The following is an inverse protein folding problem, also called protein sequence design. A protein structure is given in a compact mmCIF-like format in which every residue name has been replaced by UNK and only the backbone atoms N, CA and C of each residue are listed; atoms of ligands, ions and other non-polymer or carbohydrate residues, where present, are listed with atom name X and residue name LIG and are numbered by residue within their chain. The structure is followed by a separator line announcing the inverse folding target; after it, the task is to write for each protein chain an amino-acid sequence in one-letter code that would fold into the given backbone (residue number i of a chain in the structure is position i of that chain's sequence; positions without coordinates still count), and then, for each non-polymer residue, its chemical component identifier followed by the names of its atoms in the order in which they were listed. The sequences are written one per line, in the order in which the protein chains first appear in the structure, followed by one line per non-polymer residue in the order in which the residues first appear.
data_IF_102233097748
#
_entry.id   IF_102233097748
#
_cell.length_a   1.000
_cell.length_b   1.000
_cell.length_c   1.000
_cell.angle_alpha   90.00
_cell.angle_beta   90.00
_cell.angle_gamma   90.00
#
_symmetry.space_group_name_H-M   'P 1'
#
loop_
_entity.id
_entity.type
_entity.pdbx_description
1 polymer ?
#
# COMPACT_ATOMS: atom_id res chain seq x y z
N UNK A 1 -4.78 -34.37 -9.74
CA UNK A 1 -4.22 -33.00 -9.17
C UNK A 1 -2.68 -32.60 -9.27
N UNK A 2 -2.25 -31.38 -9.50
CA UNK A 2 -0.99 -31.63 -9.92
C UNK A 2 -0.27 -31.34 -8.17
N UNK A 3 0.81 -31.39 -8.05
CA UNK A 3 1.70 -31.12 -6.43
C UNK A 3 1.78 -30.17 -6.38
N UNK A 4 1.69 -29.69 -5.07
CA UNK A 4 1.70 -28.53 -4.58
C UNK A 4 3.21 -27.74 -4.56
N UNK A 5 3.04 -26.67 -5.12
CA UNK A 5 4.46 -25.82 -5.17
C UNK A 5 4.42 -24.37 -3.82
N UNK A 6 5.37 -24.96 -3.19
CA UNK A 6 5.25 -23.67 -2.16
C UNK A 6 5.69 -22.43 -2.28
N UNK A 7 5.35 -20.98 -2.49
CA UNK A 7 6.11 -20.24 -2.48
C UNK A 7 5.93 -19.66 -1.10
N UNK A 8 7.59 -18.80 -0.96
CA UNK A 8 8.05 -19.31 0.00
C UNK A 8 7.94 -17.39 0.61
N UNK A 9 8.49 -16.58 -0.72
CA UNK A 9 8.42 -15.15 -0.23
C UNK A 9 7.74 -14.63 -1.84
N UNK A 10 7.37 -13.36 -1.75
CA UNK A 10 7.50 -12.52 -2.41
C UNK A 10 8.19 -11.26 -2.11
N UNK A 11 8.91 -10.92 -2.88
CA UNK A 11 9.80 -9.41 -2.19
C UNK A 11 9.43 -8.60 -3.25
N UNK A 12 9.62 -7.26 -2.55
CA UNK A 12 9.70 -6.10 -3.92
C UNK A 12 11.27 -5.35 -3.48
N UNK A 13 12.31 -5.87 -4.41
CA UNK A 13 13.03 -4.90 -3.86
C UNK A 13 13.24 -4.03 -4.99
N UNK A 14 13.76 -2.18 -4.25
CA UNK A 14 13.84 -0.85 -5.04
C UNK A 14 15.26 -0.63 -5.22
N UNK A 15 14.76 -0.24 -6.50
CA UNK A 15 16.32 -0.06 -7.16
C UNK A 15 17.04 1.19 -7.02
N UNK A 16 16.03 2.12 -6.12
CA UNK A 16 16.85 3.80 -5.60
C UNK A 16 17.06 3.76 -3.96
N UNK A 17 18.00 4.29 -3.29
CA UNK A 17 18.08 4.07 -2.31
C UNK A 17 16.93 4.74 -1.41
N UNK A 18 16.14 4.31 -0.18
CA UNK A 18 14.72 4.80 0.35
C UNK A 18 15.30 6.19 0.61
N UNK A 19 16.54 6.82 0.99
CA UNK A 19 16.73 8.08 1.78
C UNK A 19 17.32 9.35 0.59
N UNK A 20 17.20 8.57 -0.93
CA UNK A 20 17.78 9.84 -1.81
C UNK A 20 15.88 10.44 -2.38
N UNK A 21 14.82 9.66 -1.51
CA UNK A 21 13.60 9.44 -2.27
C UNK A 21 12.57 11.13 -1.07
N UNK A 22 13.41 10.86 -0.03
CA UNK A 22 12.73 12.14 0.67
C UNK A 22 12.96 13.72 0.53
N UNK A 23 13.66 13.58 -0.88
CA UNK A 23 13.95 14.89 -1.12
C UNK A 23 13.30 15.24 -2.70
N UNK A 24 13.67 13.97 -3.60
CA UNK A 24 12.63 13.93 -4.84
C UNK A 24 11.48 13.43 -4.32
N UNK A 25 10.12 14.42 -5.20
CA UNK A 25 8.85 14.00 -5.29
C UNK A 25 9.12 12.73 -6.34
N UNK A 26 9.38 11.94 -6.63
CA UNK A 26 9.15 10.49 -7.09
C UNK A 26 8.16 9.79 -7.11
N UNK A 27 7.02 9.48 -7.59
CA UNK A 27 6.31 9.07 -6.77
C UNK A 27 6.05 7.41 -6.74
N UNK A 28 6.69 7.02 -7.29
CA UNK A 28 6.80 5.30 -7.51
C UNK A 28 8.48 4.81 -7.82
N UNK A 29 9.54 4.00 -7.42
CA UNK A 29 10.66 4.05 -7.82
C UNK A 29 10.31 2.50 -8.45
N UNK A 30 11.58 2.44 -9.41
CA UNK A 30 11.68 1.26 -10.35
C UNK A 30 12.14 0.13 -9.02
N UNK A 31 11.14 -0.99 -9.49
CA UNK A 31 11.40 -1.98 -8.33
C UNK A 31 11.37 -3.48 -8.87
N UNK A 32 12.03 -4.46 -8.74
CA UNK A 32 12.29 -5.95 -8.96
C UNK A 32 11.72 -6.68 -8.08
N UNK A 33 11.03 -7.40 -8.26
CA UNK A 33 9.82 -8.49 -8.27
C UNK A 33 10.59 -9.45 -8.07
N UNK A 34 10.66 -10.09 -6.94
CA UNK A 34 11.68 -11.50 -6.36
C UNK A 34 10.48 -12.76 -5.59
N UNK A 35 10.28 -13.80 -6.29
CA UNK A 35 9.66 -14.61 -5.91
C UNK A 35 10.59 -15.92 -5.70
N UNK A 36 10.65 -16.12 -4.61
CA UNK A 36 11.17 -17.50 -3.80
C UNK A 36 10.30 -18.43 -3.49
N UNK A 37 10.21 -19.77 -4.07
CA UNK A 37 9.51 -20.76 -3.99
C UNK A 37 10.27 -22.27 -3.72
N UNK A 38 9.83 -23.65 -3.86
CA UNK A 38 10.43 -24.86 -3.62
C UNK A 38 9.31 -25.90 -4.04
N UNK A 39 9.83 -26.69 -5.03
CA UNK A 39 9.06 -27.49 -5.30
C UNK A 39 8.95 -28.87 -4.49
N UNK A 40 8.00 -29.48 -4.17
CA UNK A 40 7.75 -30.18 -2.83
C UNK A 40 7.71 -32.27 -3.20
N UNK A 41 7.79 -32.27 -4.18
CA UNK A 41 8.86 -33.52 -4.57
C UNK A 41 9.93 -34.26 -5.18
N UNK A 42 10.09 -35.52 -5.36
CA UNK A 42 10.91 -36.26 -5.89
C UNK A 42 11.45 -36.20 -6.87
N UNK A 43 9.98 -35.76 -8.17
CA UNK A 43 10.08 -35.88 -9.25
C UNK A 43 10.19 -34.63 -9.98
N UNK A 44 11.47 -34.36 -11.22
CA UNK A 44 11.45 -33.28 -11.69
C UNK A 44 11.52 -33.53 -13.26
N UNK A 45 10.61 -33.25 -14.03
CA UNK A 45 10.53 -33.56 -16.04
C UNK A 45 12.31 -33.58 -16.19
N UNK A 46 12.26 -34.13 -17.65
CA UNK A 46 13.92 -33.67 -18.13
C UNK A 46 13.84 -32.69 -19.20
N UNK A 47 12.13 -32.40 -19.31
CA UNK A 47 12.21 -30.97 -20.04
C UNK A 47 10.24 -30.59 -19.20
N UNK A 48 10.76 -29.18 -19.25
CA UNK A 48 9.96 -28.46 -18.52
C UNK A 48 9.74 -27.36 -18.37
N UNK A 49 8.47 -26.29 -18.00
CA UNK A 49 8.16 -24.72 -18.39
C UNK A 49 7.55 -24.87 -17.03
N UNK A 50 8.74 -23.52 -16.30
CA UNK A 50 8.05 -22.84 -15.25
C UNK A 50 7.22 -21.43 -15.76
N UNK A 51 6.11 -21.38 -15.51
CA UNK A 51 5.24 -20.44 -15.76
C UNK A 51 4.63 -19.93 -15.11
N UNK A 52 4.89 -18.50 -14.63
CA UNK A 52 4.72 -17.62 -13.39
C UNK A 52 3.56 -16.93 -14.43
N UNK A 53 2.34 -16.21 -13.52
CA UNK A 53 1.61 -15.51 -13.96
C UNK A 53 1.68 -14.63 -12.92
N UNK A 54 1.94 -13.34 -13.19
CA UNK A 54 1.85 -12.31 -13.01
C UNK A 54 -0.11 -11.52 -12.27
N UNK A 55 0.38 -11.05 -11.28
CA UNK A 55 -0.77 -10.20 -10.95
C UNK A 55 -1.40 -9.51 -11.56
N UNK A 56 -2.57 -9.67 -12.43
CA UNK A 56 -3.05 -8.57 -13.06
C UNK A 56 -3.10 -6.62 -13.26
N UNK A 57 -2.36 -6.43 -12.00
CA UNK A 57 -2.67 -5.48 -12.11
C UNK A 57 -1.28 -5.02 -11.69
N UNK A 58 -0.20 -5.57 -11.92
CA UNK A 58 1.05 -4.96 -12.68
C UNK A 58 1.21 -4.46 -14.15
N UNK A 59 1.61 -3.32 -14.17
CA UNK A 59 1.76 -2.82 -15.43
C UNK A 59 3.40 -2.57 -15.32
N UNK A 60 3.23 -2.46 -17.23
CA UNK A 60 4.64 -2.01 -17.53
C UNK A 60 5.16 -1.00 -17.42
N UNK A 61 6.28 -0.96 -16.59
CA UNK A 61 7.14 -0.08 -15.84
C UNK A 61 7.90 1.06 -17.35
N UNK A 62 7.23 2.00 -18.32
CA UNK A 62 7.98 2.46 -19.09
C UNK A 62 9.08 3.40 -19.10
N UNK A 63 9.92 3.22 -17.70
CA UNK A 63 11.31 3.75 -17.61
C UNK A 63 12.20 2.42 -18.17
N UNK A 64 11.45 0.93 -18.15
CA UNK A 64 12.32 -0.08 -18.82
C UNK A 64 11.73 -0.26 -20.69
N UNK A 65 12.86 -0.47 -21.30
CA UNK A 65 12.49 -0.67 -22.34
C UNK A 65 11.94 -1.51 -22.53
N UNK A 66 12.07 -3.11 -21.71
CA UNK A 66 11.65 -4.31 -22.32
C UNK A 66 11.93 -5.03 -20.71
N UNK A 67 10.98 -5.72 -20.19
CA UNK A 67 11.03 -7.08 -18.94
C UNK A 67 12.12 -7.86 -19.31
N UNK A 68 12.94 -7.44 -18.06
CA UNK A 68 14.14 -8.68 -17.80
C UNK A 68 13.67 -9.94 -16.80
N UNK A 69 14.48 -10.89 -16.96
CA UNK A 69 14.00 -11.94 -16.15
C UNK A 69 15.52 -12.67 -15.67
N UNK A 70 16.10 -12.76 -14.45
CA UNK A 70 17.06 -13.05 -13.64
C UNK A 70 16.32 -14.12 -12.72
N UNK A 71 17.06 -15.71 -13.09
CA UNK A 71 17.05 -16.83 -12.45
C UNK A 71 17.93 -17.47 -11.61
N UNK A 72 17.79 -17.96 -10.46
CA UNK A 72 19.24 -18.23 -9.61
C UNK A 72 18.79 -19.81 -8.76
N UNK A 73 19.49 -19.50 -7.50
CA UNK A 73 19.70 -21.01 -7.05
C UNK A 73 19.30 -22.15 -7.79
N UNK A 74 18.05 -23.11 -7.43
CA UNK A 74 17.76 -24.28 -7.96
C UNK A 74 17.72 -23.99 -9.37
N UNK A 75 17.30 -22.89 -10.44
CA UNK A 75 17.61 -22.88 -11.72
C UNK A 75 18.67 -23.21 -11.53
N UNK A 76 19.65 -22.42 -11.85
CA UNK A 76 21.00 -22.50 -12.37
C UNK A 76 20.97 -24.14 -12.11
N UNK A 77 20.97 -25.00 -11.37
CA UNK A 77 21.40 -26.31 -11.74
C UNK A 77 19.99 -26.92 -12.69
N UNK A 78 18.97 -26.65 -12.39
CA UNK A 78 17.96 -27.79 -13.37
C UNK A 78 17.75 -26.66 -14.53
N UNK A 79 18.11 -25.87 -15.17
CA UNK A 79 18.04 -25.31 -16.53
C UNK A 79 19.55 -25.18 -17.37
N UNK A 80 20.69 -25.52 -16.63
CA UNK A 80 22.31 -24.78 -17.11
C UNK A 80 22.43 -25.68 -18.66
N UNK A 81 21.91 -26.51 -19.45
CA UNK A 81 22.04 -26.69 -20.81
C UNK A 81 21.69 -25.85 -21.76
N UNK A 82 20.98 -24.58 -21.44
CA UNK A 82 20.16 -23.51 -22.24
C UNK A 82 20.60 -21.99 -21.88
N UNK A 83 20.82 -21.22 -22.65
CA UNK A 83 20.78 -20.06 -22.47
C UNK A 83 19.04 -19.82 -22.16
N UNK A 84 19.11 -19.71 -20.93
CA UNK A 84 17.36 -19.05 -20.58
C UNK A 84 16.94 -18.59 -21.54
N UNK A 85 15.58 -19.80 -21.69
CA UNK A 85 14.53 -19.12 -23.51
C UNK A 85 13.30 -18.28 -21.99
N UNK A 86 13.68 -17.62 -21.56
CA UNK A 86 12.47 -16.96 -20.67
C UNK A 86 11.54 -16.54 -22.27
N UNK A 87 10.16 -16.73 -22.25
CA UNK A 87 9.42 -15.91 -23.06
C UNK A 87 8.51 -15.13 -22.10
N UNK A 88 8.16 -13.96 -22.87
CA UNK A 88 6.66 -13.22 -22.55
C UNK A 88 5.86 -13.71 -22.95
N UNK A 89 4.44 -13.53 -22.59
CA UNK A 89 3.59 -13.64 -23.31
C UNK A 89 2.08 -12.80 -22.21
N UNK A 90 0.80 -12.42 -22.51
CA UNK A 90 -0.13 -12.35 -22.02
C UNK A 90 -0.97 -13.44 -22.41
N UNK A 91 -1.98 -13.69 -21.85
CA UNK A 91 -2.86 -14.91 -21.91
C UNK A 91 -4.25 -14.67 -20.80
N UNK A 92 -5.65 -14.73 -21.07
CA UNK A 92 -6.65 -15.09 -20.63
C UNK A 92 -6.37 -16.32 -20.20
N UNK A 93 -6.49 -16.70 -18.54
CA UNK A 93 -6.93 -17.47 -17.87
C UNK A 93 -8.06 -17.76 -17.24
N UNK A 94 -8.70 -18.59 -16.85
CA UNK A 94 -9.95 -18.41 -16.16
C UNK A 94 -9.49 -18.96 -14.66
N UNK A 95 -10.01 -18.20 -13.87
CA UNK A 95 -9.45 -18.15 -12.16
C UNK A 95 -10.22 -18.29 -11.24
N UNK A 96 -10.84 -18.85 -9.92
CA UNK A 96 -11.74 -18.71 -9.47
C UNK A 96 -12.90 -17.91 -9.99
N UNK A 97 -13.70 -18.98 -10.88
CA UNK A 97 -14.47 -18.62 -11.98
C UNK A 97 -14.77 -17.58 -12.46
N UNK A 98 -13.53 -16.77 -12.37
CA UNK A 98 -13.46 -15.32 -13.21
C UNK A 98 -12.56 -15.77 -14.50
N UNK A 99 -12.66 -14.69 -15.66
CA UNK A 99 -11.65 -14.51 -16.87
C UNK A 99 -10.83 -13.79 -16.30
N UNK A 100 -9.22 -13.41 -16.37
CA UNK A 100 -8.44 -12.78 -16.06
C UNK A 100 -7.53 -12.85 -17.08
N UNK A 101 -6.92 -11.55 -18.03
CA UNK A 101 -5.82 -11.28 -18.88
C UNK A 101 -4.64 -11.12 -17.49
N UNK A 102 -3.64 -11.93 -17.83
CA UNK A 102 -2.11 -12.00 -17.01
C UNK A 102 -0.97 -12.07 -18.34
N UNK A 103 -0.35 -11.30 -17.77
CA UNK A 103 1.16 -11.43 -17.89
C UNK A 103 1.43 -12.66 -17.58
N UNK A 104 2.62 -13.49 -18.04
CA UNK A 104 3.36 -14.84 -17.99
C UNK A 104 4.21 -14.70 -18.03
N UNK A 105 5.42 -15.10 -17.36
CA UNK A 105 6.92 -15.72 -17.84
C UNK A 105 7.26 -16.66 -17.49
N UNK A 106 7.51 -17.46 -18.79
CA UNK A 106 8.10 -19.18 -19.29
C UNK A 106 9.31 -18.99 -19.03
N UNK A 107 9.85 -19.87 -18.19
CA UNK A 107 11.31 -20.46 -17.58
C UNK A 107 11.22 -21.89 -18.52
N UNK A 108 11.69 -22.00 -19.38
CA UNK A 108 11.44 -23.27 -20.12
C UNK A 108 13.23 -23.75 -19.72
N UNK A 109 12.91 -24.96 -19.23
CA UNK A 109 14.11 -25.79 -18.86
C UNK A 109 14.46 -27.21 -19.30
N UNK A 110 15.54 -27.56 -19.70
CA UNK A 110 16.17 -28.56 -20.47
C UNK A 110 16.93 -29.41 -19.23
N UNK A 111 16.48 -30.17 -18.50
CA UNK A 111 17.52 -30.83 -17.62
C UNK A 111 18.00 -32.54 -18.52
N UNK A 112 19.72 -32.08 -18.48
CA UNK A 112 20.13 -33.46 -19.09
C UNK A 112 20.49 -34.64 -17.90
N UNK A 113 19.90 -35.83 -17.69
CA UNK A 113 20.27 -36.56 -16.70
C UNK A 113 19.62 -37.38 -16.33
N UNK A 114 19.46 -38.33 -15.20
CA UNK A 114 18.67 -38.92 -14.77
C UNK A 114 18.80 -38.92 -12.96
N UNK A 115 19.13 -37.58 -12.75
CA UNK A 115 19.33 -37.24 -11.10
C UNK A 115 18.29 -36.90 -10.34
N UNK A 116 18.33 -38.15 -9.24
CA UNK A 116 17.41 -38.49 -7.89
C UNK A 116 18.27 -36.72 -7.07
N UNK A 117 17.79 -35.64 -7.32
CA UNK A 117 18.24 -34.33 -6.43
C UNK A 117 18.15 -35.18 -4.47
N UNK A 118 19.60 -35.78 -4.51
CA UNK A 118 19.31 -36.03 -2.54
C UNK A 118 20.10 -34.67 -2.73
N UNK A 119 19.69 -33.90 -1.83
CA UNK A 119 19.87 -33.00 -0.84
C UNK A 119 20.65 -31.39 -0.92
N UNK A 120 20.38 -31.11 -2.05
CA UNK A 120 20.60 -29.27 -2.76
C UNK A 120 19.25 -28.34 -2.25
N UNK A 121 19.62 -27.51 -1.60
CA UNK A 121 19.16 -26.29 -1.69
C UNK A 121 18.04 -26.39 -2.54
N UNK A 122 16.39 -26.68 -2.17
CA UNK A 122 15.49 -26.55 -3.39
C UNK A 122 14.76 -25.17 -3.92
N UNK A 123 15.53 -24.09 -3.19
CA UNK A 123 14.77 -22.79 -3.42
C UNK A 123 15.27 -22.38 -5.13
N UNK A 124 13.99 -22.23 -5.53
CA UNK A 124 13.92 -21.64 -6.74
C UNK A 124 13.69 -19.94 -6.92
N UNK A 125 14.28 -19.18 -7.72
CA UNK A 125 14.33 -18.00 -7.33
C UNK A 125 14.41 -16.90 -8.75
N UNK A 126 13.14 -16.38 -8.74
CA UNK A 126 13.19 -15.39 -9.81
C UNK A 126 12.72 -14.14 -9.70
N UNK A 127 13.81 -13.25 -10.10
CA UNK A 127 13.65 -11.32 -10.24
C UNK A 127 13.19 -11.20 -11.34
N UNK A 128 12.18 -10.15 -11.42
CA UNK A 128 11.36 -9.41 -12.54
C UNK A 128 11.77 -7.96 -12.52
N UNK A 129 11.93 -7.37 -13.59
CA UNK A 129 12.04 -6.20 -13.69
C UNK A 129 11.40 -5.64 -15.03
N UNK A 130 11.06 -4.71 -14.82
CA UNK A 130 9.59 -3.76 -15.88
C UNK A 130 8.33 -3.90 -15.71
N UNK A 131 8.24 -4.21 -14.66
CA UNK A 131 6.64 -3.61 -13.75
C UNK A 131 7.14 -2.79 -13.38
N UNK A 132 6.04 -1.65 -12.85
CA UNK A 132 5.40 -0.62 -11.81
C UNK A 132 4.11 -1.97 -10.99
N UNK A 133 4.50 -1.50 -9.21
CA UNK A 133 3.37 -1.73 -8.20
C UNK A 133 2.48 -0.88 -8.33
N UNK A 134 1.19 -1.93 -8.47
CA UNK A 134 -0.38 -1.41 -8.54
C UNK A 134 -0.06 -0.51 -7.10
N UNK A 135 -0.88 0.59 -7.52
CA UNK A 135 -1.26 1.73 -6.64
C UNK A 135 -1.93 1.55 -5.35
N UNK A 136 -3.33 0.21 -5.91
CA UNK A 136 -3.64 -0.39 -5.11
C UNK A 136 -4.83 -1.59 -5.37
N UNK A 137 -5.35 -2.47 -4.73
CA UNK A 137 -6.71 -3.24 -4.35
C UNK A 137 -5.60 -5.02 -4.09
N UNK A 138 -6.37 -5.28 -3.06
CA UNK A 138 -6.04 -6.99 -3.06
C UNK A 138 -7.47 -7.57 -2.92
N UNK A 139 -7.25 -8.50 -4.31
CA UNK A 139 -8.20 -9.66 -4.34
C UNK A 139 -7.38 -10.42 -4.10
N UNK A 140 -8.13 -11.93 -4.13
CA UNK A 140 -7.71 -13.22 -4.13
C UNK A 140 -7.16 -13.75 -5.56
N UNK A 141 -7.41 -13.11 -6.66
CA UNK A 141 -6.74 -13.14 -7.70
C UNK A 141 -5.34 -12.45 -8.29
N UNK A 142 -5.29 -11.47 -7.13
CA UNK A 142 -3.97 -10.67 -7.46
C UNK A 142 -2.66 -11.75 -7.15
N UNK A 143 -2.85 -12.70 -6.37
CA UNK A 143 -1.82 -13.86 -5.94
C UNK A 143 -0.71 -13.86 -7.73
N UNK A 144 0.53 -13.92 -7.30
CA UNK A 144 1.64 -14.77 -8.36
C UNK A 144 1.05 -16.58 -8.07
N UNK A 145 0.76 -16.62 -9.47
CA UNK A 145 0.48 -18.06 -9.25
C UNK A 145 1.96 -18.67 -10.27
N UNK A 146 2.25 -20.39 -9.73
CA UNK A 146 3.09 -20.73 -10.46
C UNK A 146 2.33 -21.74 -10.95
N UNK A 147 3.03 -22.50 -12.08
CA UNK A 147 2.81 -24.06 -12.34
C UNK A 147 3.49 -24.56 -13.37
N UNK A 148 4.53 -25.64 -12.93
CA UNK A 148 5.21 -26.20 -13.61
C UNK A 148 4.68 -27.57 -14.82
N UNK A 149 5.25 -27.04 -16.31
CA UNK A 149 4.51 -28.22 -16.72
C UNK A 149 5.54 -29.11 -17.65
N UNK A 150 5.15 -30.28 -17.24
CA UNK A 150 6.30 -31.35 -18.21
C UNK A 150 5.54 -31.15 -19.92
N UNK A 151 6.94 -30.81 -20.26
CA UNK A 151 7.11 -30.71 -21.80
C UNK A 151 7.26 -31.83 -23.25
N UNK A 152 7.23 -32.82 -22.46
CA UNK A 152 6.86 -34.40 -23.16
C UNK A 152 6.13 -34.14 -23.96
N UNK A 153 5.35 -33.19 -23.45
CA UNK A 153 3.87 -33.06 -24.68
C UNK A 153 3.59 -32.30 -25.06
N UNK A 154 4.56 -31.17 -25.72
CA UNK A 154 5.04 -29.74 -26.91
C UNK A 154 3.69 -28.97 -26.42
N UNK A 155 2.69 -28.59 -25.88
CA UNK A 155 1.54 -27.72 -25.48
C UNK A 155 1.77 -27.24 -24.33
N UNK A 156 1.26 -26.12 -23.76
CA UNK A 156 0.81 -25.92 -22.59
C UNK A 156 -0.58 -26.08 -22.24
N UNK A 157 -0.95 -27.38 -21.94
CA UNK A 157 -2.45 -27.38 -21.64
C UNK A 157 -2.20 -27.99 -20.14
N UNK A 158 -3.59 -28.00 -19.65
CA UNK A 158 -3.97 -28.14 -18.18
C UNK A 158 -3.84 -29.39 -18.18
N UNK A 159 -3.46 -30.27 -18.86
CA UNK A 159 -3.24 -31.34 -18.37
C UNK A 159 -1.81 -32.02 -18.55
N UNK A 160 -1.11 -31.19 -19.03
CA UNK A 160 0.05 -31.26 -18.66
C UNK A 160 0.89 -30.61 -17.21
N UNK A 161 0.14 -29.86 -16.70
CA UNK A 161 0.39 -29.26 -15.19
C UNK A 161 0.94 -30.58 -14.44
N UNK A 162 1.59 -30.52 -13.55
CA UNK A 162 2.34 -31.56 -12.65
C UNK A 162 2.14 -31.12 -11.72
N UNK A 163 2.82 -29.75 -11.45
CA UNK A 163 3.02 -29.02 -9.91
C UNK A 163 1.86 -27.72 -10.28
N UNK A 164 1.61 -27.04 -8.86
CA UNK A 164 1.05 -25.84 -9.20
C UNK A 164 1.07 -25.17 -7.92
N UNK A 165 0.90 -23.84 -7.41
CA UNK A 165 0.77 -23.13 -6.16
C UNK A 165 -0.33 -22.64 -5.59
N UNK A 166 -1.17 -23.03 -7.35
CA UNK A 166 -3.17 -23.21 -6.80
C UNK A 166 -3.30 -24.65 -6.02
N UNK A 167 -2.92 -25.42 -5.75
CA UNK A 167 -2.93 -27.23 -5.22
C UNK A 167 -4.13 -26.06 -4.07
N UNK A 168 -5.34 -27.34 -3.79
CA UNK A 168 -6.11 -27.28 -2.92
C UNK A 168 -5.80 -27.78 -1.43
N UNK A 169 -4.96 -28.46 -1.56
CA UNK A 169 -4.29 -28.47 -0.16
C UNK A 169 -3.78 -27.92 0.76
N UNK A 170 -3.39 -26.55 -0.35
CA UNK A 170 -2.46 -25.12 0.40
C UNK A 170 -3.94 -24.10 1.25
N UNK A 171 -3.78 -23.99 2.11
CA UNK A 171 -4.61 -23.45 3.00
C UNK A 171 -4.54 -21.96 2.32
N UNK A 172 -6.14 -21.20 2.09
CA UNK A 172 -6.40 -20.13 1.31
C UNK A 172 -5.49 -18.86 2.13
N UNK A 173 -5.53 -19.07 3.66
CA UNK A 173 -4.78 -17.96 4.35
C UNK A 173 -3.14 -17.69 4.05
N UNK A 174 -2.42 -19.17 3.46
CA UNK A 174 -1.09 -19.12 3.13
C UNK A 174 -1.34 -18.20 0.99
N UNK A 175 -2.00 -18.67 0.71
CA UNK A 175 -2.13 -18.00 -0.45
C UNK A 175 -1.96 -16.43 -0.78
N UNK A 176 -2.86 -16.28 0.28
CA UNK A 176 -3.45 -14.59 0.39
C UNK A 176 -1.66 -13.59 0.59
N UNK A 177 -1.06 -14.53 0.88
CA UNK A 177 0.46 -13.62 1.17
C UNK A 177 0.82 -13.78 -0.26
N UNK A 178 0.82 -14.43 -1.20
CA UNK A 178 2.05 -14.20 -2.32
C UNK A 178 1.86 -13.18 -3.32
N UNK A 179 1.42 -11.70 -2.62
CA UNK A 179 0.98 -10.50 -3.23
C UNK A 179 2.40 -10.30 -3.24
N UNK A 180 2.45 -8.87 -4.44
CA UNK A 180 2.98 -7.82 -4.62
C UNK A 180 2.36 -6.59 -4.03
N UNK A 181 2.91 -6.27 -2.97
CA UNK A 181 2.22 -5.18 -2.44
C UNK A 181 3.42 -3.65 -2.39
N UNK A 182 2.73 -3.24 -2.32
CA UNK A 182 3.68 -1.77 -2.35
C UNK A 182 4.65 -1.14 -0.65
N UNK A 183 5.23 -1.85 -0.24
CA UNK A 183 5.73 -1.63 1.12
C UNK A 183 5.92 -0.10 1.21
N UNK A 184 6.57 0.98 0.30
CA UNK A 184 6.63 2.50 0.49
C UNK A 184 5.57 2.81 1.37
N UNK A 185 5.91 3.31 2.46
CA UNK A 185 5.20 4.78 3.28
C UNK A 185 5.73 5.81 2.35
N UNK A 186 4.66 6.62 1.28
CA UNK A 186 5.15 7.78 1.01
C UNK A 186 4.91 8.82 1.94
N UNK A 187 5.05 10.33 1.50
CA UNK A 187 4.63 11.05 2.15
C UNK A 187 3.53 12.17 1.87
N UNK A 188 2.69 12.43 2.87
CA UNK A 188 2.05 14.06 2.34
C UNK A 188 3.04 15.40 1.69
N UNK A 189 2.22 15.63 0.50
CA UNK A 189 3.25 16.62 -0.54
C UNK A 189 2.59 17.98 0.72
N UNK A 190 1.84 17.97 1.38
CA UNK A 190 1.46 19.06 1.94
C UNK A 190 0.54 18.40 3.45
N UNK A 191 0.82 18.95 4.33
CA UNK A 191 0.01 18.98 5.84
C UNK A 191 0.69 19.85 6.66
N UNK A 192 -0.72 20.29 7.24
CA UNK A 192 -0.75 21.47 8.22
C UNK A 192 -1.88 21.76 9.41
N UNK A 193 -1.54 21.79 10.72
CA UNK A 193 -2.54 22.17 11.52
C UNK A 193 -2.89 23.62 11.77
N UNK A 194 -3.48 24.32 11.83
CA UNK A 194 -3.73 25.58 12.93
C UNK A 194 -5.27 25.62 13.35
N UNK A 195 -4.81 26.96 14.42
CA UNK A 195 -6.61 26.36 14.79
C UNK A 195 -6.89 28.04 15.67
N UNK A 196 -7.71 28.64 14.96
CA UNK A 196 -8.31 30.30 15.86
C UNK A 196 -9.10 30.18 16.60
N UNK A 197 -9.06 31.22 17.64
CA UNK A 197 -9.56 31.38 18.65
C UNK A 197 -9.89 32.99 19.51
N UNK A 198 -10.84 33.49 19.67
CA UNK A 198 -10.86 34.71 20.01
C UNK A 198 -10.27 34.49 21.60
N UNK A 199 -9.85 35.33 22.23
CA UNK A 199 -9.60 35.30 23.95
C UNK A 199 -10.70 35.68 24.41
N UNK A 200 -11.62 36.72 23.91
CA UNK A 200 -12.73 36.40 24.66
C UNK A 200 -13.89 35.59 24.88
N UNK A 201 -14.05 35.06 26.18
CA UNK A 201 -14.85 33.98 26.56
C UNK A 201 -15.92 33.09 25.64
N UNK A 202 -16.08 33.06 24.85
CA UNK A 202 -16.84 32.50 23.66
C UNK A 202 -15.95 31.52 22.85
N UNK A 203 -15.74 30.02 23.65
CA UNK A 203 -14.68 28.97 23.36
C UNK A 203 -15.20 28.34 22.01
N UNK A 204 -17.22 28.67 21.95
CA UNK A 204 -17.77 28.11 20.60
C UNK A 204 -17.20 28.73 19.52
N UNK A 205 -16.58 29.99 19.63
CA UNK A 205 -15.49 30.02 18.28
C UNK A 205 -14.11 29.82 17.65
N UNK A 206 -14.06 28.57 18.87
CA UNK A 206 -12.66 27.39 18.69
C UNK A 206 -13.39 26.87 17.03
N UNK A 207 -11.84 27.09 16.46
CA UNK A 207 -11.81 26.53 15.11
C UNK A 207 -10.78 25.60 14.42
N UNK A 208 -10.55 24.61 14.91
CA UNK A 208 -9.38 23.74 13.87
C UNK A 208 -9.73 23.55 12.62
N UNK A 209 -8.45 23.39 11.86
CA UNK A 209 -8.20 23.41 10.36
C UNK A 209 -6.85 22.55 10.20
N UNK A 210 -7.23 21.55 9.08
CA UNK A 210 -6.69 20.88 8.98
C UNK A 210 -6.29 20.59 7.51
N UNK A 211 -5.05 20.84 7.20
CA UNK A 211 -4.52 20.96 5.17
C UNK A 211 -3.66 20.03 4.91
N UNK A 212 -4.17 19.27 4.45
CA UNK A 212 -3.44 17.66 3.73
C UNK A 212 -3.84 17.47 1.94
N UNK A 213 -2.14 17.40 1.44
CA UNK A 213 -2.61 17.20 0.03
C UNK A 213 -1.51 15.88 -0.13
N UNK A 214 -1.94 14.48 -0.11
CA UNK A 214 -1.92 13.03 -0.56
C UNK A 214 -1.15 13.15 -2.02
N UNK A 215 0.22 12.28 -1.88
CA UNK A 215 1.00 12.00 -2.86
C UNK A 215 0.15 11.01 -3.81
N UNK A 216 -0.84 9.95 -2.95
CA UNK A 216 -1.48 9.06 -3.53
C UNK A 216 -2.83 9.22 -3.22
N UNK A 217 -3.99 8.87 -4.17
CA UNK A 217 -5.57 8.46 -4.26
C UNK A 217 -6.19 8.35 -2.95
N UNK A 218 -6.82 8.63 -2.08
CA UNK A 218 -7.47 8.77 -0.99
C UNK A 218 -8.85 8.10 -1.95
N UNK A 219 -9.09 6.02 -1.47
CA UNK A 219 -10.40 5.77 -1.61
C UNK A 219 -11.41 5.53 -0.64
N UNK A 220 -12.75 4.86 -0.86
CA UNK A 220 -13.12 4.47 -0.33
C UNK A 220 -13.21 3.65 0.93
N UNK A 221 -13.45 4.22 1.94
CA UNK A 221 -12.97 3.70 3.59
C UNK A 221 -11.42 4.00 4.10
N UNK A 222 -10.88 4.96 3.08
CA UNK A 222 -9.21 5.25 4.20
C UNK A 222 -9.79 5.79 5.05
N UNK A 223 -8.76 6.25 5.60
CA UNK A 223 -8.89 6.80 6.75
C UNK A 223 -7.39 7.95 7.26
N UNK A 224 -7.69 8.67 6.99
CA UNK A 224 -6.58 10.02 7.78
C UNK A 224 -6.63 9.97 9.77
N UNK A 225 -5.74 9.61 9.92
CA UNK A 225 -5.41 9.94 11.39
C UNK A 225 -4.19 10.99 11.68
N UNK A 226 -4.53 11.97 12.94
CA UNK A 226 -3.91 13.21 13.17
C UNK A 226 -3.43 13.45 14.37
N UNK A 227 -2.17 12.79 14.75
CA UNK A 227 -2.26 12.46 16.57
C UNK A 227 -0.82 13.52 16.99
N UNK A 228 -1.58 14.12 18.16
CA UNK A 228 -0.74 15.18 19.00
C UNK A 228 -0.34 14.20 20.12
N UNK A 229 0.82 14.99 20.89
CA UNK A 229 1.55 14.37 21.84
C UNK A 229 0.62 15.20 22.81
N UNK A 230 0.55 14.16 24.13
CA UNK A 230 -0.63 15.05 25.32
C UNK A 230 0.99 15.84 26.19
N UNK A 231 1.95 15.21 25.92
CA UNK A 231 2.96 16.03 26.67
C UNK A 231 3.52 17.49 25.59
N UNK A 232 3.08 17.16 24.85
CA UNK A 232 3.57 18.56 23.78
C UNK A 232 1.91 19.32 23.19
N UNK A 233 1.26 18.96 23.41
CA UNK A 233 -0.18 19.58 23.07
C UNK A 233 -1.04 19.88 24.30
N UNK A 234 -1.70 20.66 24.14
CA UNK A 234 -3.21 21.18 25.20
C UNK A 234 -4.38 20.74 24.84
N UNK A 235 -5.27 20.11 24.63
CA UNK A 235 -6.80 19.70 24.57
C UNK A 235 -7.37 21.42 25.40
N UNK A 236 -7.59 22.08 24.01
CA UNK A 236 -8.78 23.42 24.62
C UNK A 236 -9.89 22.89 24.65
N UNK A 237 -10.79 22.70 24.86
CA UNK A 237 -12.62 22.93 25.32
C UNK A 237 -13.40 23.87 26.12
N UNK A 238 -14.30 23.55 25.94
CA UNK A 238 -15.40 24.44 26.88
C UNK A 238 -16.12 23.23 27.86
N UNK A 239 -15.30 23.48 29.07
CA UNK A 239 -15.49 22.78 30.40
C UNK A 239 -16.45 23.10 31.15
N UNK A 240 -18.31 23.12 30.88
CA UNK A 240 -19.29 23.11 31.45
C UNK A 240 -19.07 21.71 32.75
N UNK A 241 -18.30 22.02 33.73
CA UNK A 241 -18.14 21.46 35.03
C UNK A 241 -18.71 19.90 35.15
N UNK A 242 -17.85 18.31 34.58
CA UNK A 242 -17.70 17.61 36.18
C UNK A 242 -16.86 16.77 35.71
N UNK A 243 -15.85 16.28 36.90
CA UNK A 243 -15.02 15.62 37.11
C UNK A 243 -15.30 14.27 36.10
N UNK A 244 -14.38 13.77 35.35
CA UNK A 244 -13.21 13.10 34.80
C UNK A 244 -12.05 13.21 33.65
N UNK A 245 -10.87 12.74 34.16
CA UNK A 245 -10.34 12.31 33.04
C UNK A 245 -10.25 11.10 31.98
N UNK A 246 -11.71 11.29 31.30
CA UNK A 246 -12.10 9.86 31.20
C UNK A 246 -12.03 9.83 29.43
N UNK A 247 -10.84 9.15 29.05
CA UNK A 247 -10.52 8.98 27.74
C UNK A 247 -12.24 8.60 26.75
N UNK A 248 -12.45 9.57 25.94
CA UNK A 248 -13.56 9.52 25.58
C UNK A 248 -13.62 9.50 24.35
N UNK A 249 -13.72 8.65 23.51
CA UNK A 249 -13.92 8.85 21.93
C UNK A 249 -15.48 9.57 21.85
N UNK A 250 -14.92 10.97 21.12
CA UNK A 250 -15.97 11.63 20.34
C UNK A 250 -15.47 11.97 18.89
N UNK A 251 -17.49 11.89 18.96
CA UNK A 251 -18.05 12.07 17.35
C UNK A 251 -17.69 13.70 17.07
N UNK A 252 -16.82 13.88 16.14
CA UNK A 252 -16.61 15.42 16.07
C UNK A 252 -17.64 15.77 15.11
N UNK A 253 -17.62 16.81 14.58
CA UNK A 253 -18.70 17.46 13.63
C UNK A 253 -17.42 17.92 12.39
N UNK A 254 -16.68 17.52 11.51
CA UNK A 254 -15.93 17.70 10.94
C UNK A 254 -17.03 18.07 9.80
N UNK A 255 -16.21 19.12 8.95
CA UNK A 255 -16.57 19.92 7.21
C UNK A 255 -15.57 19.80 6.61
N UNK A 256 -15.55 19.27 5.22
CA UNK A 256 -14.44 19.55 4.42
C UNK A 256 -14.48 20.82 3.54
N UNK A 257 -13.82 21.61 3.46
CA UNK A 257 -13.66 22.58 2.73
C UNK A 257 -12.95 22.63 1.37
N UNK A 258 -13.31 22.49 -0.10
CA UNK A 258 -13.17 21.95 -1.13
C UNK A 258 -12.79 23.17 -1.57
N UNK A 259 -11.96 23.47 -2.25
CA UNK A 259 -11.79 24.88 -3.08
C UNK A 259 -12.71 24.84 -4.45
N UNK A 260 -13.95 25.40 -4.36
CA UNK A 260 -14.84 24.83 -5.71
C UNK A 260 -15.31 26.12 -5.57
N UNK A 261 -14.70 26.57 -7.36
CA UNK A 261 -15.83 28.08 -7.89
C UNK A 261 -16.90 27.50 -8.32
N UNK A 262 -17.65 26.05 -8.18
CA UNK A 262 -18.93 25.96 -8.23
C UNK A 262 -19.75 25.67 -7.58
N UNK A 263 -20.84 25.93 -7.38
CA UNK A 263 -21.85 25.28 -6.73
C UNK A 263 -22.53 24.30 -6.09
N UNK A 264 -21.85 23.37 -5.71
CA UNK A 264 -21.87 21.94 -5.65
C UNK A 264 -22.55 22.16 -3.92
N UNK A 265 -23.86 21.54 -4.21
CA UNK A 265 -24.27 21.17 -2.43
C UNK A 265 -22.68 20.46 -1.81
N UNK A 266 -22.61 20.65 -0.86
CA UNK A 266 -21.90 20.17 0.46
C UNK A 266 -22.09 18.38 0.37
N UNK A 267 -21.98 17.70 0.02
CA UNK A 267 -21.63 16.20 -0.10
C UNK A 267 -20.75 15.83 1.10
N UNK A 268 -21.05 15.80 2.33
CA UNK A 268 -20.05 15.68 3.17
C UNK A 268 -19.68 13.76 2.62
N UNK A 269 -18.25 14.07 2.39
CA UNK A 269 -17.36 12.77 1.99
C UNK A 269 -16.70 12.38 3.13
N UNK A 270 -16.60 13.23 4.26
CA UNK A 270 -16.57 12.80 5.53
C UNK A 270 -17.58 11.97 6.13
N UNK A 271 -17.36 10.30 6.23
CA UNK A 271 -18.09 9.61 6.79
C UNK A 271 -18.27 9.19 8.33
N UNK A 272 -16.86 9.63 8.88
CA UNK A 272 -16.87 9.76 10.44
C UNK A 272 -15.75 10.60 10.55
N UNK A 273 -15.87 11.36 11.69
CA UNK A 273 -14.98 12.40 12.38
C UNK A 273 -15.03 11.72 13.93
N UNK A 274 -13.72 11.38 14.44
CA UNK A 274 -13.87 10.88 15.72
C UNK A 274 -12.45 11.47 16.46
N UNK A 275 -12.62 11.94 17.58
CA UNK A 275 -11.46 12.08 18.84
C UNK A 275 -11.31 10.89 19.24
N UNK A 276 -9.92 10.40 19.48
CA UNK A 276 -9.80 9.15 20.27
C UNK A 276 -8.63 10.10 21.50
N UNK A 277 -8.98 9.70 22.45
CA UNK A 277 -8.14 9.97 23.43
C UNK A 277 -7.13 8.50 24.18
N UNK A 278 -5.92 8.65 24.04
CA UNK A 278 -5.05 7.53 24.34
C UNK A 278 -4.21 7.93 25.48
N UNK A 279 -3.53 6.91 26.18
CA UNK A 279 -2.99 7.81 27.32
C UNK A 279 -1.54 8.52 27.07
N UNK A 280 -1.29 8.56 25.93
CA UNK A 280 -0.32 9.49 25.53
C UNK A 280 -0.22 10.66 24.62
N UNK A 281 -1.52 9.76 23.77
CA UNK A 281 -2.01 11.30 22.61
C UNK A 281 -3.15 11.43 22.65
N UNK A 282 -3.50 12.25 22.02
CA UNK A 282 -4.78 12.62 21.23
C UNK A 282 -4.53 12.41 19.35
N UNK A 283 -5.76 11.39 19.01
CA UNK A 283 -5.66 11.01 17.34
C UNK A 283 -6.99 11.62 17.02
N UNK A 284 -7.24 12.44 15.91
CA UNK A 284 -8.46 12.77 14.92
C UNK A 284 -8.24 11.48 14.17
N UNK A 285 -9.21 10.75 13.57
CA UNK A 285 -9.14 9.68 13.24
C UNK A 285 -10.48 10.34 11.90
N UNK A 286 -10.48 10.20 10.54
CA UNK A 286 -11.18 10.59 9.85
C UNK A 286 -11.29 9.89 8.84
N UNK A 287 -12.73 9.29 8.43
CA UNK A 287 -12.77 8.33 7.20
C UNK A 287 -13.68 8.69 5.96
N UNK A 288 -13.10 8.56 5.06
CA UNK A 288 -13.18 9.38 3.30
C UNK A 288 -14.30 8.53 2.66
N UNK A 289 -15.10 9.05 2.16
CA UNK A 289 -16.12 7.90 1.05
C UNK A 289 -15.65 8.90 -0.27
N UNK A 290 -14.72 8.80 -1.15
CA UNK A 290 -14.56 9.69 -2.19
C UNK A 290 -15.44 9.55 -3.37
N UNK A 291 -16.04 8.68 -2.99
CA UNK A 291 -16.99 7.77 -4.26
C UNK A 291 -18.36 8.94 -4.23
N UNK A 292 -18.58 8.92 -3.29
CA UNK A 292 -19.76 10.37 -2.89
C UNK A 292 -19.29 11.85 -3.54
N UNK A 293 -18.13 12.10 -3.89
CA UNK A 293 -17.59 13.46 -4.81
C UNK A 293 -17.85 13.04 -5.96
N UNK A 294 -18.18 12.10 -6.66
CA UNK A 294 -19.04 11.68 -7.94
C UNK A 294 -18.70 12.02 -9.47
N UNK A 295 -17.90 13.38 -9.41
CA UNK A 295 -17.81 14.42 -10.59
C UNK A 295 -17.02 15.38 -10.33
N UNK A 296 -15.99 15.48 -9.17
CA UNK A 296 -15.25 16.19 -9.38
C UNK A 296 -13.54 15.61 -9.98
N UNK A 297 -13.65 15.96 -10.90
CA UNK A 297 -12.07 15.56 -11.84
C UNK A 297 -11.07 16.20 -10.68
N UNK A 298 -9.93 15.41 -10.75
CA UNK A 298 -8.37 15.68 -10.07
C UNK A 298 -9.19 16.37 -8.52
N UNK A 299 -9.80 15.76 -8.31
CA UNK A 299 -9.78 16.31 -6.88
C UNK A 299 -8.93 15.53 -5.99
N UNK A 300 -8.25 14.23 -6.30
CA UNK A 300 -6.88 13.83 -5.44
C UNK A 300 -5.62 14.03 -5.70
N UNK A 301 -5.79 15.85 -6.54
CA UNK A 301 -4.51 16.02 -6.39
C UNK A 301 -4.76 17.79 -6.12
N UNK A 302 -5.75 17.87 -5.00
CA UNK A 302 -6.10 19.34 -4.37
C UNK A 302 -5.82 19.02 -2.79
N UNK A 303 -5.82 20.15 -2.32
CA UNK A 303 -5.84 20.50 -1.01
C UNK A 303 -6.95 20.04 -0.39
N UNK A 304 -6.99 19.14 0.80
CA UNK A 304 -7.61 18.75 1.22
C UNK A 304 -7.94 19.37 2.92
N UNK A 305 -9.04 20.04 2.71
CA UNK A 305 -9.27 21.31 4.00
C UNK A 305 -10.24 20.63 4.61
N UNK A 306 -9.85 20.24 6.40
CA UNK A 306 -10.60 19.94 6.60
C UNK A 306 -11.03 20.54 8.31
N UNK A 307 -12.46 20.94 8.79
CA UNK A 307 -12.28 21.86 9.90
C UNK A 307 -13.52 20.96 10.69
N UNK A 308 -12.87 21.17 12.37
CA UNK A 308 -13.79 21.51 13.11
C UNK A 308 -14.40 22.52 14.13
N UNK A 309 -15.19 22.40 15.04
CA UNK A 309 -15.34 23.39 15.87
C UNK A 309 -15.58 22.52 17.47
N UNK A 310 -15.42 23.69 18.32
CA UNK A 310 -15.58 23.48 19.27
C UNK A 310 -14.79 22.92 20.64
N UNK A 311 -13.14 22.43 19.72
CA UNK A 311 -11.95 22.28 20.77
C UNK A 311 -10.78 22.76 19.97
N UNK A 312 -10.07 22.86 20.30
CA UNK A 312 -8.20 22.99 19.61
C UNK A 312 -7.26 22.36 20.22
N UNK A 313 -6.18 21.52 19.32
CA UNK A 313 -5.15 21.23 20.11
C UNK A 313 -3.55 22.72 20.15
N UNK A 314 -3.45 23.01 21.31
CA UNK A 314 -2.87 23.99 21.33
C UNK A 314 -1.16 23.33 21.85
N UNK A 315 -0.02 23.89 21.50
CA UNK A 315 1.50 23.74 21.90
C UNK A 315 1.53 24.17 22.99
N UNK A 316 1.76 23.06 23.92
CA UNK A 316 2.78 23.36 25.10
C UNK A 316 3.67 24.84 25.11
N UNK A 317 3.68 25.65 25.63
CA UNK A 317 4.52 26.75 26.19
C UNK A 317 6.08 26.28 26.54
N UNK A 318 6.56 24.30 26.93
CA UNK A 318 7.24 24.15 27.16
C UNK A 318 7.95 23.47 26.23
N UNK A 319 7.04 23.00 24.84
CA UNK A 319 7.74 22.67 23.39
C UNK A 319 8.02 23.41 22.97
N UNK A 320 9.84 23.11 22.88
CA UNK A 320 10.45 23.46 21.39
C UNK A 320 10.16 23.49 20.14
N UNK A 321 9.67 22.28 20.25
CA UNK A 321 9.49 21.27 18.73
C UNK A 321 8.27 20.85 18.50
N UNK A 322 7.19 20.83 18.32
CA UNK A 322 5.49 20.21 18.97
C UNK A 322 5.42 19.35 17.30
N UNK A 323 5.86 18.10 17.32
CA UNK A 323 5.22 17.52 16.16
C UNK A 323 4.13 16.84 15.92
N UNK A 324 3.61 17.37 15.45
CA UNK A 324 1.87 16.32 14.69
C UNK A 324 2.30 15.52 13.87
N UNK A 325 1.60 14.60 13.99
CA UNK A 325 2.28 13.46 13.25
C UNK A 325 0.71 13.14 12.26
N UNK A 326 1.11 12.63 10.61
CA UNK A 326 -0.06 12.46 9.68
C UNK A 326 0.38 11.73 9.21
N UNK A 327 -0.83 10.70 9.29
CA UNK A 327 -0.93 9.48 8.80
C UNK A 327 -2.05 9.06 7.60
N UNK A 328 -1.77 8.21 6.47
CA UNK A 328 -3.40 7.85 5.73
C UNK A 328 -2.91 6.24 5.80
N UNK A 329 -4.21 5.79 6.11
CA UNK A 329 -4.23 3.96 6.30
C UNK A 329 -5.47 4.25 5.07
N UNK A 330 -5.14 2.82 4.78
CA UNK A 330 -5.93 1.93 3.46
C UNK A 330 -6.80 1.81 4.52
N UNK A 331 -8.31 1.10 3.85
CA UNK A 331 -9.32 0.28 4.60
C UNK A 331 -9.11 -1.28 4.90
N UNK A 332 -7.62 -1.42 4.30
CA UNK A 332 -7.29 -2.65 5.39
C UNK A 332 -6.19 -2.87 6.08
N UNK A 333 -6.00 -1.00 7.19
CA UNK A 333 -5.24 -0.70 7.81
C UNK A 333 -3.43 -0.85 7.58
N UNK A 334 -3.27 -0.82 6.43
CA UNK A 334 -2.39 -0.82 5.96
C UNK A 334 -1.95 0.70 5.95
N UNK A 335 -0.34 1.35 6.34
CA UNK A 335 -0.07 2.50 5.98
C UNK A 335 0.44 2.96 4.77
N UNK A 336 -0.10 3.96 4.32
CA UNK A 336 0.19 4.56 2.82
C UNK A 336 1.43 6.12 3.07
N UNK A 337 0.46 7.20 3.26
CA UNK A 337 1.64 7.71 3.99
C UNK A 337 1.51 8.68 4.60
N UNK A 338 2.60 9.31 5.28
CA UNK A 338 3.00 9.79 7.05
C UNK A 338 3.86 11.27 6.37
N UNK A 339 3.79 11.42 7.67
CA UNK A 339 4.13 13.61 7.32
C UNK A 339 4.39 13.90 8.66
N UNK A 340 4.95 14.42 9.11
CA UNK A 340 5.03 15.48 10.55
C UNK A 340 4.85 16.91 10.12
N UNK A 341 4.08 17.63 10.45
CA UNK A 341 3.97 18.83 11.10
C UNK A 341 4.99 19.63 12.05
N UNK A 342 6.01 20.55 11.70
CA UNK A 342 6.34 21.11 13.48
C UNK A 342 6.02 22.26 13.79
N UNK A 343 5.76 22.51 14.77
CA UNK A 343 5.76 24.10 15.43
C UNK A 343 6.85 24.42 16.09
N UNK A 344 7.03 25.60 15.77
CA UNK A 344 8.40 26.13 16.23
C UNK A 344 7.77 27.60 17.24
N UNK A 345 7.82 27.23 17.99
CA UNK A 345 7.68 28.67 19.12
C UNK A 345 7.76 29.68 19.04
N UNK A 346 9.07 30.09 18.20
CA UNK A 346 9.43 30.97 17.79
C UNK A 346 9.05 31.97 17.52
N UNK A 347 7.76 32.16 16.69
CA UNK A 347 6.54 32.48 15.93
C UNK A 347 6.15 33.14 17.08
N UNK A 348 6.05 34.12 17.38
CA UNK A 348 5.00 35.00 18.42
C UNK A 348 3.64 34.85 17.40
N UNK A 349 2.22 34.43 18.06
CA UNK A 349 1.14 34.43 17.92
C UNK A 349 1.05 35.83 17.21
N UNK A 350 0.81 35.51 16.03
CA UNK A 350 0.15 36.75 14.73
C UNK A 350 -0.82 36.87 16.00
N UNK A 351 -1.44 37.22 16.61
CA UNK A 351 -2.31 38.15 17.66
C UNK A 351 -2.31 39.82 16.87
N UNK A 352 -3.10 39.63 15.58
CA UNK A 352 -3.77 40.47 15.42
C UNK A 352 -4.18 40.69 13.52
N UNK A 353 -5.03 40.67 12.83
CA UNK A 353 -5.48 41.74 12.53
C UNK A 353 -7.24 41.97 12.09
N UNK A 354 -7.36 43.06 12.41
CA UNK A 354 -8.63 43.73 12.34
C UNK A 354 -9.86 43.11 12.95
#
# INVERSE_FOLDING_TARGET
QPYPIQIQSTNQIYLTNPQQQQQNNNKNPPVTLEINFQLQTNYYPQSSAFVIYLPPQLTRDLRFNSVTVDIANSFNYYCVSQTNSTQFSSQSIQFENQQQQRDLVSIICQFSGNNTLNNQQNLFTVRIQGYQLPEQLYKSTDRVIINLFDNSQKQFNQQSVCQSSENPNILLQVKNKWVFTNTQVTSFQFSQYSYEGNDSQNLSSLKSQINITTSQNIQDGDQIVIQFDKQNFLKLENISLTQNNIIQNECLNCSSIMPLSDPFPSSNFISSCILLGGPSSYSILIVLYPSKLGQISSWNYRDLVISFTGFAFQPSTQCFNCIIYFQHYQNSNQLVSQSNFTYFTNQQLLTNIS
#
